data_IF_540200735019
#
_entry.id   IF_540200735019
#
_cell.length_a   1.000
_cell.length_b   1.000
_cell.length_c   1.000
_cell.angle_alpha   90.00
_cell.angle_beta   90.00
_cell.angle_gamma   90.00
#
_symmetry.space_group_name_H-M   'P 1'
#
loop_
_entity.id
_entity.type
_entity.pdbx_description
1 polymer ?
#
# COMPACT_ATOMS: atom_id res chain seq x y z
N UNK A 1 16.14 -36.47 -18.11
CA UNK A 1 16.82 -36.15 -16.85
C UNK A 1 16.71 -35.36 -16.12
N UNK A 2 17.22 -35.76 -15.11
CA UNK A 2 16.54 -34.52 -13.56
C UNK A 2 17.71 -34.23 -12.71
N UNK A 3 17.29 -32.79 -12.64
CA UNK A 3 18.71 -31.55 -12.22
C UNK A 3 19.19 -32.32 -11.09
N UNK A 4 18.21 -32.92 -10.47
CA UNK A 4 19.31 -33.31 -8.88
C UNK A 4 19.57 -34.61 -8.93
N UNK A 5 18.93 -35.69 -9.68
CA UNK A 5 18.91 -37.11 -9.44
C UNK A 5 19.92 -37.66 -10.36
N UNK A 6 20.92 -36.27 -11.52
CA UNK A 6 21.37 -36.73 -12.14
C UNK A 6 23.13 -36.14 -11.67
N UNK A 7 23.35 -35.36 -11.03
CA UNK A 7 24.15 -34.43 -10.41
C UNK A 7 24.74 -35.43 -8.63
N UNK A 8 25.99 -35.65 -9.40
CA UNK A 8 26.67 -36.42 -8.21
C UNK A 8 27.02 -35.70 -6.86
N UNK A 9 26.75 -34.04 -6.59
CA UNK A 9 26.91 -33.88 -5.94
C UNK A 9 25.32 -33.86 -4.94
N UNK A 10 24.38 -34.51 -5.40
CA UNK A 10 23.18 -35.21 -4.56
C UNK A 10 23.53 -36.35 -4.35
N UNK A 11 24.23 -37.70 -4.48
CA UNK A 11 24.26 -38.62 -4.23
C UNK A 11 24.15 -38.89 -2.79
N UNK A 12 24.59 -38.40 -1.77
CA UNK A 12 24.27 -38.54 -0.37
C UNK A 12 22.42 -38.45 0.17
N UNK A 13 21.96 -37.74 -0.62
CA UNK A 13 20.69 -37.49 -0.48
C UNK A 13 19.88 -38.49 -1.03
N UNK A 14 18.79 -39.21 -0.65
CA UNK A 14 17.52 -39.86 -0.68
C UNK A 14 16.27 -39.14 -1.04
N UNK A 15 15.89 -38.46 -1.90
CA UNK A 15 14.84 -37.49 -2.39
C UNK A 15 13.33 -38.23 -1.12
N UNK A 16 12.60 -37.52 -1.06
CA UNK A 16 11.58 -37.70 -0.25
C UNK A 16 10.43 -37.01 -0.68
N UNK A 17 9.26 -37.82 -1.43
CA UNK A 17 8.37 -37.85 -1.94
C UNK A 17 7.27 -37.03 -1.34
N UNK A 18 6.61 -36.14 -2.06
CA UNK A 18 5.03 -35.70 -1.24
C UNK A 18 4.11 -36.72 -0.59
N UNK A 19 3.54 -36.69 0.42
CA UNK A 19 2.56 -37.88 1.24
C UNK A 19 1.47 -36.82 1.06
N UNK A 20 0.31 -37.22 0.06
CA UNK A 20 -0.90 -36.16 0.13
C UNK A 20 -1.63 -36.99 1.09
N UNK A 21 -1.47 -37.94 1.52
CA UNK A 21 -2.39 -38.51 2.36
C UNK A 21 -3.32 -39.80 1.82
N UNK A 22 -2.24 -41.07 0.99
CA UNK A 22 -2.78 -41.97 0.12
C UNK A 22 -3.67 -41.81 -1.25
N UNK A 23 -4.13 -43.22 -1.36
CA UNK A 23 -4.54 -43.24 -2.70
C UNK A 23 -5.71 -42.61 -3.54
N UNK A 24 -6.32 -41.47 -2.22
CA UNK A 24 -7.54 -41.05 -2.93
C UNK A 24 -7.24 -39.17 -2.76
N UNK A 25 -5.84 -38.52 -2.92
CA UNK A 25 -5.52 -36.98 -2.67
C UNK A 25 -6.52 -36.08 -2.81
N UNK A 26 -6.92 -34.98 -1.93
CA UNK A 26 -7.88 -34.32 -2.31
C UNK A 26 -7.22 -33.15 -2.87
N UNK A 27 -7.63 -32.88 -3.74
CA UNK A 27 -6.89 -31.56 -4.36
C UNK A 27 -5.34 -31.36 -4.93
N UNK A 28 -4.76 -32.65 -5.10
CA UNK A 28 -4.11 -33.01 -5.64
C UNK A 28 -3.35 -32.46 -7.03
N UNK A 29 -2.47 -31.45 -6.98
CA UNK A 29 -1.66 -30.74 -8.20
C UNK A 29 -0.88 -31.71 -8.79
N UNK A 30 -1.52 -31.95 -9.71
CA UNK A 30 -0.21 -32.54 -11.14
C UNK A 30 1.04 -31.82 -11.50
N UNK A 31 1.70 -31.87 -10.20
CA UNK A 31 3.06 -31.21 -11.06
C UNK A 31 3.81 -31.86 -12.24
N UNK A 32 5.10 -30.89 -12.59
CA UNK A 32 5.60 -31.20 -13.10
C UNK A 32 6.98 -32.03 -12.54
N UNK A 33 7.76 -32.94 -13.57
CA UNK A 33 8.47 -34.05 -13.07
C UNK A 33 9.55 -33.07 -12.18
N UNK A 34 10.20 -32.12 -12.87
CA UNK A 34 11.48 -30.89 -12.46
C UNK A 34 10.56 -30.33 -10.90
N UNK A 35 9.53 -29.63 -10.55
CA UNK A 35 9.04 -29.37 -9.19
C UNK A 35 9.21 -30.72 -8.63
N UNK A 36 8.12 -31.96 -8.78
CA UNK A 36 8.37 -32.91 -8.13
C UNK A 36 9.72 -33.55 -7.41
N UNK A 37 10.58 -33.60 -8.31
CA UNK A 37 12.12 -33.62 -8.20
C UNK A 37 12.41 -32.73 -6.95
N UNK A 38 12.59 -31.20 -7.49
CA UNK A 38 13.08 -30.35 -6.52
C UNK A 38 12.29 -30.18 -5.01
N UNK A 39 11.31 -30.38 -5.41
CA UNK A 39 10.46 -30.32 -3.86
C UNK A 39 11.02 -31.93 -3.05
N UNK A 40 11.11 -32.86 -3.81
CA UNK A 40 11.37 -34.58 -3.27
C UNK A 40 12.69 -33.80 -2.56
N UNK A 41 13.51 -33.43 -2.69
CA UNK A 41 15.38 -33.27 -2.44
C UNK A 41 15.13 -32.10 -1.44
N UNK A 42 14.17 -31.03 -1.29
CA UNK A 42 13.68 -29.98 -0.24
C UNK A 42 13.95 -30.69 0.63
N UNK A 43 12.27 -31.47 0.49
CA UNK A 43 12.10 -31.99 1.90
C UNK A 43 13.17 -33.38 2.53
N UNK A 44 14.00 -34.10 1.51
CA UNK A 44 14.96 -34.40 2.29
C UNK A 44 15.96 -33.70 2.84
N UNK A 45 16.73 -32.88 2.54
CA UNK A 45 17.56 -31.71 3.38
C UNK A 45 17.02 -31.15 4.48
N UNK A 46 15.94 -30.89 4.08
CA UNK A 46 15.31 -30.28 5.61
C UNK A 46 14.91 -31.04 6.56
N UNK A 47 14.30 -32.45 6.20
CA UNK A 47 14.67 -33.55 7.38
C UNK A 47 16.03 -33.67 7.94
N UNK A 48 17.23 -33.85 7.07
CA UNK A 48 18.40 -33.52 7.73
C UNK A 48 18.69 -32.06 9.03
N UNK A 49 18.52 -31.20 8.11
CA UNK A 49 18.61 -29.72 8.84
C UNK A 49 19.89 -29.27 8.20
N UNK A 50 19.99 -29.00 7.34
CA UNK A 50 21.32 -28.98 6.27
C UNK A 50 21.14 -27.58 5.46
N UNK A 51 22.64 -27.00 6.44
CA UNK A 51 22.18 -25.19 5.59
C UNK A 51 24.13 -25.67 4.71
N UNK A 52 23.63 -25.98 3.73
CA UNK A 52 24.36 -25.60 2.80
C UNK A 52 24.76 -25.11 1.50
N UNK A 53 25.80 -24.29 1.04
CA UNK A 53 25.45 -23.49 -0.52
C UNK A 53 24.48 -24.58 -1.36
N UNK A 54 25.06 -25.54 -1.44
CA UNK A 54 23.58 -26.52 -2.31
C UNK A 54 22.35 -26.45 -1.88
N UNK A 55 22.37 -26.24 -0.46
CA UNK A 55 20.44 -26.11 -0.01
C UNK A 55 19.96 -24.63 -0.48
N UNK A 56 20.96 -24.14 -0.19
CA UNK A 56 20.77 -22.24 -0.83
C UNK A 56 20.58 -22.29 -2.57
N UNK A 57 21.12 -23.04 -3.46
CA UNK A 57 20.81 -23.19 -4.58
C UNK A 57 19.70 -23.90 -4.94
N UNK A 58 19.32 -24.97 -3.94
CA UNK A 58 17.85 -25.45 -4.16
C UNK A 58 16.93 -24.68 -3.72
N UNK A 59 16.92 -23.75 -3.12
CA UNK A 59 15.86 -23.00 -2.78
C UNK A 59 15.79 -21.99 -3.53
N UNK A 60 16.66 -21.43 -4.38
CA UNK A 60 16.16 -20.48 -5.24
C UNK A 60 15.27 -21.19 -6.72
N UNK A 61 15.75 -22.58 -6.97
CA UNK A 61 15.37 -22.97 -8.05
C UNK A 61 13.91 -23.15 -7.71
N UNK A 62 13.29 -23.18 -6.58
CA UNK A 62 12.27 -23.74 -6.59
C UNK A 62 11.26 -22.06 -6.12
N UNK A 63 11.84 -21.38 -5.39
CA UNK A 63 11.50 -19.96 -5.64
C UNK A 63 10.98 -19.45 -6.97
N UNK A 64 11.71 -20.13 -8.00
CA UNK A 64 11.48 -19.50 -9.58
C UNK A 64 10.39 -20.31 -9.92
N UNK A 65 10.43 -21.73 -9.45
CA UNK A 65 9.01 -22.51 -9.82
C UNK A 65 7.57 -21.80 -9.31
N UNK A 66 7.53 -21.03 -7.43
CA UNK A 66 6.81 -21.29 -6.97
C UNK A 66 7.16 -19.85 -5.43
N UNK A 67 7.33 -19.04 -6.06
CA UNK A 67 8.30 -17.73 -5.15
C UNK A 67 6.51 -17.88 -4.02
N UNK A 68 5.75 -18.11 -3.66
CA UNK A 68 4.42 -18.21 -3.08
C UNK A 68 4.73 -19.27 -1.62
N UNK A 69 5.90 -20.63 -1.88
CA UNK A 69 6.05 -21.24 -0.84
C UNK A 69 7.23 -20.69 0.63
N UNK A 70 6.25 -20.38 1.59
CA UNK A 70 6.45 -19.58 2.54
C UNK A 70 7.68 -20.45 3.24
N UNK A 71 7.84 -21.35 3.28
CA UNK A 71 8.75 -22.90 4.13
C UNK A 71 9.84 -22.95 3.60
N UNK A 72 9.96 -22.30 1.75
CA UNK A 72 11.07 -22.24 1.14
C UNK A 72 11.84 -20.63 1.80
N UNK A 73 11.31 -19.70 1.87
CA UNK A 73 11.85 -18.43 2.27
C UNK A 73 12.44 -18.32 3.24
N UNK A 74 11.52 -19.15 4.50
CA UNK A 74 11.99 -19.47 6.02
C UNK A 74 13.35 -20.11 5.60
N UNK A 75 13.66 -21.10 5.24
CA UNK A 75 14.54 -22.17 4.88
C UNK A 75 15.71 -21.02 4.57
N UNK A 76 15.69 -21.06 2.89
CA UNK A 76 16.78 -19.88 2.68
C UNK A 76 17.42 -18.44 3.88
N UNK A 77 16.59 -18.08 4.67
CA UNK A 77 16.75 -17.32 5.67
C UNK A 77 17.76 -17.88 7.00
N UNK A 78 16.99 -18.90 7.00
CA UNK A 78 18.10 -19.56 8.09
C UNK A 78 19.64 -20.38 7.45
N UNK A 79 19.24 -20.42 6.26
CA UNK A 79 20.68 -20.94 5.73
C UNK A 79 21.22 -20.07 5.23
N UNK A 80 21.09 -18.65 4.79
CA UNK A 80 22.34 -17.48 4.67
C UNK A 80 22.51 -17.20 6.21
N UNK A 81 21.85 -17.48 6.89
CA UNK A 81 22.02 -16.96 8.23
C UNK A 81 23.59 -17.62 9.11
N UNK A 82 23.04 -19.22 8.91
CA UNK A 82 24.29 -20.50 9.00
C UNK A 82 25.33 -20.12 8.54
N UNK A 83 25.32 -19.75 6.98
CA UNK A 83 26.49 -19.57 6.44
C UNK A 83 27.34 -18.18 6.34
N UNK A 84 26.42 -17.12 7.48
CA UNK A 84 27.08 -15.75 7.41
C UNK A 84 27.34 -15.33 5.78
N UNK A 85 26.43 -15.53 5.21
CA UNK A 85 26.67 -15.33 3.37
C UNK A 85 26.15 -13.78 2.67
N UNK A 86 27.27 -13.51 1.90
CA UNK A 86 26.95 -12.01 1.75
C UNK A 86 25.87 -11.71 1.63
N UNK A 87 24.93 -10.61 2.22
CA UNK A 87 23.19 -10.22 2.09
C UNK A 87 23.50 -9.30 0.80
N UNK A 88 24.45 -8.53 0.69
CA UNK A 88 24.65 -7.43 -0.22
C UNK A 88 24.07 -8.12 -1.70
N UNK A 89 24.93 -9.96 -2.10
CA UNK A 89 24.53 -10.51 -3.11
C UNK A 89 22.95 -11.53 -2.97
N UNK A 90 22.59 -11.31 -1.84
CA UNK A 90 21.24 -11.78 -1.68
C UNK A 90 20.48 -10.84 -2.52
N UNK A 91 20.02 -9.21 -2.12
CA UNK A 91 19.88 -8.34 -2.62
C UNK A 91 19.74 -8.46 -4.37
N UNK A 92 20.83 -8.28 -4.28
CA UNK A 92 21.06 -8.37 -5.99
C UNK A 92 19.93 -9.67 -6.91
N UNK A 93 19.90 -10.83 -6.27
CA UNK A 93 19.32 -11.90 -6.91
C UNK A 93 17.73 -11.46 -6.19
N UNK A 94 17.70 -10.87 -5.44
CA UNK A 94 16.21 -10.48 -4.93
C UNK A 94 15.72 -9.35 -5.62
N UNK A 95 16.37 -8.49 -6.33
CA UNK A 95 15.88 -7.32 -6.95
C UNK A 95 15.19 -8.17 -8.39
N UNK A 96 15.97 -8.62 -9.33
CA UNK A 96 15.50 -9.60 -9.81
C UNK A 96 14.06 -10.36 -9.54
N UNK A 97 14.12 -11.15 -8.80
CA UNK A 97 13.02 -12.10 -8.41
C UNK A 97 11.56 -11.30 -7.96
N UNK A 98 12.34 -10.44 -7.51
CA UNK A 98 10.91 -8.76 -7.38
C UNK A 98 10.56 -8.25 -8.23
N UNK A 99 11.49 -7.82 -9.61
CA UNK A 99 10.25 -7.24 -10.48
C UNK A 99 9.65 -8.57 -11.23
N UNK A 100 10.16 -9.41 -11.08
CA UNK A 100 9.09 -11.10 -11.78
C UNK A 100 7.97 -11.28 -10.92
N UNK A 101 8.23 -11.35 -9.46
CA UNK A 101 6.90 -11.56 -8.75
C UNK A 101 6.67 -10.37 -7.74
N UNK A 102 6.33 -8.60 -8.23
CA UNK A 102 6.02 -7.82 -7.61
C UNK A 102 5.02 -8.50 -6.59
N UNK A 103 3.89 -8.73 -6.60
CA UNK A 103 2.80 -9.17 -5.67
C UNK A 103 3.28 -10.10 -5.13
N UNK A 104 3.88 -10.36 -4.49
CA UNK A 104 4.21 -11.58 -3.70
C UNK A 104 4.73 -11.22 -2.14
N UNK A 105 3.95 -11.48 -1.30
CA UNK A 105 4.12 -11.39 0.23
C UNK A 105 5.88 -11.87 0.44
N UNK A 106 6.22 -13.05 0.15
CA UNK A 106 7.26 -13.57 1.08
C UNK A 106 8.17 -12.72 0.29
N UNK A 107 8.33 -12.63 -0.63
CA UNK A 107 9.55 -11.70 -1.64
C UNK A 107 9.50 -9.85 -0.50
N UNK A 108 8.60 -9.37 0.32
CA UNK A 108 8.59 -8.29 0.35
C UNK A 108 9.20 -8.48 2.15
N UNK A 109 8.74 -9.42 2.48
CA UNK A 109 8.99 -10.13 4.13
C UNK A 109 10.29 -10.63 4.30
N UNK A 110 10.92 -11.13 3.15
CA UNK A 110 12.17 -11.85 3.20
C UNK A 110 13.25 -10.23 2.84
N UNK A 111 12.93 -9.47 1.82
CA UNK A 111 13.41 -7.94 1.88
C UNK A 111 13.95 -7.42 3.24
N UNK A 112 12.45 -7.27 3.88
CA UNK A 112 12.65 -6.74 4.99
C UNK A 112 13.97 -7.14 6.05
N UNK A 113 14.06 -8.99 5.98
CA UNK A 113 14.66 -9.58 7.16
C UNK A 113 16.00 -9.32 6.56
N UNK A 114 16.51 -8.91 5.45
CA UNK A 114 17.79 -8.91 4.69
C UNK A 114 18.42 -7.77 5.21
N UNK A 115 17.55 -6.55 4.47
CA UNK A 115 17.60 -5.52 4.89
C UNK A 115 17.91 -5.08 6.40
N UNK A 116 16.92 -5.27 7.31
CA UNK A 116 17.27 -5.57 8.64
C UNK A 116 18.62 -6.11 9.25
N UNK A 117 19.04 -7.39 8.67
CA UNK A 117 20.14 -7.68 8.78
C UNK A 117 21.11 -6.80 8.69
N UNK A 118 21.25 -6.62 7.79
CA UNK A 118 22.29 -5.55 6.81
C UNK A 118 22.17 -4.20 7.49
N UNK A 119 21.23 -3.64 8.57
CA UNK A 119 21.22 -2.18 9.05
C UNK A 119 21.56 -1.35 8.00
N UNK A 120 21.04 -1.69 6.58
CA UNK A 120 21.53 -0.68 5.82
C UNK A 120 20.34 -0.47 5.14
N UNK A 121 20.10 0.93 4.27
CA UNK A 121 19.03 1.33 3.58
C UNK A 121 19.59 1.75 2.42
N UNK A 122 21.09 1.18 1.63
CA UNK A 122 21.77 2.00 0.69
C UNK A 122 20.77 1.07 -0.30
N UNK A 123 21.10 1.74 -1.45
CA UNK A 123 20.20 0.93 -3.16
C UNK A 123 18.20 0.66 -3.06
N UNK A 124 18.17 1.33 -1.67
CA UNK A 124 16.41 1.19 -1.52
C UNK A 124 15.08 2.08 -2.14
N UNK A 125 16.00 2.85 -2.34
CA UNK A 125 15.04 4.60 -2.63
C UNK A 125 15.16 3.90 -4.69
N UNK A 126 16.65 3.63 -4.93
CA UNK A 126 16.49 3.44 -6.30
C UNK A 126 16.16 2.07 -6.68
N UNK A 127 15.72 1.13 -6.06
CA UNK A 127 15.22 -0.12 -6.11
C UNK A 127 13.77 0.46 -6.05
N UNK A 128 12.84 1.01 -5.34
CA UNK A 128 11.65 1.32 -4.77
C UNK A 128 11.20 2.16 -6.32
N UNK A 129 11.85 3.34 -6.52
CA UNK A 129 11.54 3.73 -7.72
C UNK A 129 11.24 2.59 -9.08
N UNK A 130 12.60 2.14 -9.15
CA UNK A 130 12.31 1.30 -10.53
C UNK A 130 11.20 0.03 -10.52
N UNK A 131 10.58 0.11 -9.01
CA UNK A 131 9.26 -1.02 -8.60
C UNK A 131 7.45 -0.38 -9.14
N UNK A 132 8.24 1.47 -8.67
CA UNK A 132 7.33 2.47 -9.21
C UNK A 132 6.35 2.51 -10.64
N UNK A 133 7.69 2.40 -11.24
CA UNK A 133 7.94 2.46 -12.64
C UNK A 133 6.55 0.90 -13.65
N UNK A 134 6.87 0.58 -12.82
CA UNK A 134 6.15 -0.69 -12.90
C UNK A 134 5.01 -1.03 -12.95
N UNK A 135 4.37 -0.28 -11.50
CA UNK A 135 2.92 -0.75 -10.59
C UNK A 135 3.42 0.29 -9.68
N UNK A 136 2.81 2.19 -10.02
CA UNK A 136 3.07 3.42 -8.98
C UNK A 136 1.76 2.89 -7.58
N UNK A 137 1.34 1.69 -7.75
CA UNK A 137 -0.13 1.74 -6.98
C UNK A 137 0.09 0.65 -6.44
N UNK A 138 1.26 -0.37 -6.28
CA UNK A 138 1.67 -1.50 -5.23
C UNK A 138 1.38 -1.56 -3.93
N UNK A 139 0.73 -2.12 -3.58
CA UNK A 139 0.48 -2.03 -1.73
C UNK A 139 2.15 -2.62 -1.15
N UNK A 140 2.09 -3.94 -2.05
CA UNK A 140 3.26 -4.03 -1.08
C UNK A 140 4.82 -3.32 -1.00
N UNK A 141 5.14 -2.62 -1.93
CA UNK A 141 6.40 -1.27 -2.38
C UNK A 141 5.96 -0.49 -1.52
N UNK A 142 4.46 0.07 -1.49
CA UNK A 142 4.39 0.98 -0.29
C UNK A 142 4.17 0.94 0.92
N UNK A 143 3.79 -0.02 1.42
CA UNK A 143 3.75 -1.21 2.84
C UNK A 143 5.51 -1.38 2.86
N UNK A 144 6.36 -1.57 2.01
CA UNK A 144 7.88 -1.91 2.48
C UNK A 144 8.95 -0.19 2.91
N UNK A 145 7.84 0.89 1.79
CA UNK A 145 8.73 2.19 2.04
C UNK A 145 8.50 2.47 3.17
N UNK A 146 7.05 2.89 3.98
CA UNK A 146 6.38 2.86 5.20
C UNK A 146 7.25 2.26 6.06
N UNK A 147 7.71 1.47 6.18
CA UNK A 147 8.51 0.14 7.29
C UNK A 147 10.20 0.62 6.66
N UNK A 148 10.59 1.17 5.96
CA UNK A 148 12.02 1.96 5.61
C UNK A 148 11.89 3.09 6.17
N UNK A 149 10.60 3.91 6.19
CA UNK A 149 10.55 5.22 7.07
C UNK A 149 10.89 5.31 8.30
N UNK A 150 10.01 4.16 9.13
CA UNK A 150 10.13 3.84 10.27
C UNK A 150 11.67 3.66 11.18
N UNK A 151 12.07 2.33 10.11
CA UNK A 151 12.70 1.58 10.56
C UNK A 151 13.93 2.33 10.40
N UNK A 152 14.66 2.97 9.50
CA UNK A 152 15.77 4.02 9.38
C UNK A 152 15.44 5.70 9.52
N UNK A 153 14.62 6.21 10.00
CA UNK A 153 14.10 7.57 10.71
C UNK A 153 14.12 8.41 9.44
N UNK A 154 13.55 8.21 8.28
CA UNK A 154 13.61 8.86 6.65
C UNK A 154 12.61 9.43 7.06
N UNK A 155 12.10 10.58 7.82
CA UNK A 155 11.25 11.64 8.22
C UNK A 155 11.54 12.81 7.46
N UNK A 156 12.29 12.65 7.06
CA UNK A 156 12.97 13.91 6.11
C UNK A 156 12.59 15.12 4.92
N UNK A 157 13.13 15.82 4.86
CA UNK A 157 12.34 16.37 3.79
C UNK A 157 12.27 15.63 2.31
N UNK A 158 13.65 15.07 2.16
CA UNK A 158 13.76 14.23 0.79
C UNK A 158 12.63 13.35 0.71
N UNK A 159 12.07 12.24 1.58
CA UNK A 159 10.82 11.66 1.47
C UNK A 159 9.68 12.29 0.61
N UNK A 160 9.31 13.52 1.32
CA UNK A 160 8.36 14.27 0.85
C UNK A 160 8.14 14.66 -0.25
N UNK A 161 9.64 15.35 -0.47
CA UNK A 161 9.73 15.64 -2.16
C UNK A 161 9.42 14.34 -3.25
N UNK A 162 9.97 13.32 -3.16
CA UNK A 162 9.65 12.21 -3.65
C UNK A 162 8.40 11.75 -3.68
N UNK A 163 7.87 11.85 -2.63
CA UNK A 163 6.41 11.92 -2.42
C UNK A 163 5.52 13.31 -4.00
N UNK A 164 5.69 14.01 -3.80
CA UNK A 164 5.22 15.06 -4.41
C UNK A 164 5.35 15.25 -5.56
N UNK A 165 6.49 14.44 -5.69
CA UNK A 165 6.89 14.13 -7.60
C UNK A 165 6.08 12.85 -8.18
N UNK A 166 5.76 11.73 -7.36
CA UNK A 166 4.80 10.92 -7.13
C UNK A 166 3.74 11.38 -7.67
N UNK A 167 3.09 12.48 -7.24
CA UNK A 167 1.39 12.95 -6.34
C UNK A 167 1.49 14.23 -8.08
N UNK A 168 2.62 14.72 -8.93
CA UNK A 168 2.71 15.29 -9.34
C UNK A 168 2.57 14.79 -10.90
N UNK A 169 3.49 13.56 -10.96
CA UNK A 169 2.51 12.56 -12.76
C UNK A 169 1.98 12.04 -11.99
N UNK A 170 1.44 11.51 -10.92
CA UNK A 170 -0.66 11.45 -11.08
C UNK A 170 -1.31 11.66 -9.92
N UNK A 171 -1.32 12.98 -9.92
CA UNK A 171 -2.27 13.63 -8.88
C UNK A 171 -3.55 12.76 -8.25
N UNK A 172 -3.46 11.75 -9.13
CA UNK A 172 -5.21 10.55 -8.71
C UNK A 172 -4.47 9.23 -8.17
N UNK A 173 -2.84 9.40 -7.56
CA UNK A 173 -1.88 8.78 -7.20
C UNK A 173 -2.75 8.74 -5.44
N UNK A 174 -3.73 7.67 -5.18
CA UNK A 174 -4.04 7.82 -3.61
C UNK A 174 -3.43 7.01 -2.87
N UNK A 175 -2.01 5.98 -3.17
CA UNK A 175 -1.10 6.13 -2.50
C UNK A 175 -0.02 6.82 -1.89
N UNK A 176 0.15 7.54 -2.82
CA UNK A 176 1.17 8.81 -2.64
C UNK A 176 0.70 9.66 -1.92
N UNK A 177 -0.96 10.06 -2.23
CA UNK A 177 -1.74 11.01 -1.14
C UNK A 177 -1.43 10.47 0.50
N UNK A 178 -2.08 8.96 0.49
CA UNK A 178 -1.61 8.80 1.65
C UNK A 178 -0.15 8.32 2.21
N UNK A 179 1.20 8.14 1.78
CA UNK A 179 1.95 8.03 2.28
C UNK A 179 2.72 9.51 2.24
N UNK A 180 2.04 10.98 1.66
CA UNK A 180 2.19 12.03 1.95
C UNK A 180 1.13 12.09 3.43
N UNK A 181 0.28 11.90 3.47
CA UNK A 181 -0.27 11.64 5.14
C UNK A 181 0.30 11.25 6.19
N UNK A 182 0.90 9.87 5.84
CA UNK A 182 1.64 9.24 7.08
C UNK A 182 3.03 9.85 7.18
N UNK A 183 3.78 10.71 6.45
CA UNK A 183 5.12 11.29 6.45
C UNK A 183 4.75 12.76 7.38
N UNK A 184 3.13 13.23 7.27
CA UNK A 184 3.34 14.11 7.96
C UNK A 184 2.06 14.36 9.43
N UNK A 185 1.99 12.84 10.01
CA UNK A 185 0.54 12.93 10.62
C UNK A 185 0.94 11.58 11.51
N UNK A 186 1.78 10.87 10.78
CA UNK A 186 2.47 9.39 11.29
C UNK A 186 3.59 9.25 12.08
N UNK A 187 4.55 10.49 12.13
CA UNK A 187 5.93 10.36 12.98
C UNK A 187 5.39 9.97 14.35
N UNK A 188 6.77 9.95 15.14
CA UNK A 188 6.80 9.66 16.91
C UNK A 188 6.13 11.23 17.17
N UNK A 189 6.56 12.36 16.64
CA UNK A 189 6.12 13.37 16.90
C UNK A 189 5.05 14.05 15.42
N UNK A 190 3.80 14.17 15.35
CA UNK A 190 3.42 14.09 14.35
C UNK A 190 3.89 15.86 13.98
N UNK A 191 3.55 16.27 13.03
CA UNK A 191 3.98 17.47 11.99
C UNK A 191 2.61 18.66 12.32
N UNK A 192 1.31 17.84 12.57
CA UNK A 192 -0.07 18.64 12.27
C UNK A 192 -0.55 19.60 13.30
N UNK A 193 0.75 19.53 14.52
CA UNK A 193 0.58 20.78 15.70
C UNK A 193 1.34 21.70 14.85
N UNK A 194 2.20 22.05 14.09
CA UNK A 194 2.95 22.99 13.49
C UNK A 194 1.51 23.78 12.59
N UNK A 195 1.48 24.73 12.87
CA UNK A 195 0.35 25.81 11.96
C UNK A 195 1.07 26.29 10.60
N UNK A 196 2.10 26.34 10.58
CA UNK A 196 2.91 26.55 8.99
C UNK A 196 2.81 25.32 8.46
N UNK A 197 2.99 23.96 8.66
CA UNK A 197 2.99 22.60 8.21
C UNK A 197 1.26 22.36 7.93
N UNK A 198 0.27 23.07 8.85
CA UNK A 198 -1.13 22.48 8.78
C UNK A 198 -1.49 23.47 7.03
N UNK A 199 -1.17 24.84 7.49
CA UNK A 199 -1.46 25.88 6.29
C UNK A 199 -0.52 25.32 4.72
N UNK A 200 0.39 24.80 4.33
CA UNK A 200 1.05 24.45 3.71
C UNK A 200 0.48 23.24 2.85
N UNK A 201 -0.13 22.13 4.01
CA UNK A 201 -0.71 20.77 3.42
C UNK A 201 -2.16 21.57 3.05
N UNK A 202 -2.48 22.16 3.95
CA UNK A 202 -4.05 22.49 3.12
C UNK A 202 -4.23 23.41 1.74
N UNK A 203 -2.36 23.99 1.37
CA UNK A 203 -2.33 24.90 0.56
C UNK A 203 -2.16 24.13 -0.79
N UNK A 204 -1.59 22.90 -0.65
CA UNK A 204 -0.71 21.99 -1.28
C UNK A 204 -2.50 20.77 -1.77
N UNK A 205 -3.15 20.49 -1.03
CA UNK A 205 -4.60 19.86 -1.34
C UNK A 205 -5.43 21.17 -2.39
N UNK A 206 -5.38 22.22 -1.62
CA UNK A 206 -6.06 23.38 -2.44
C UNK A 206 -5.49 23.48 -4.25
N UNK A 207 -4.02 23.70 -4.29
CA UNK A 207 -3.63 23.44 -5.61
C UNK A 207 -3.73 22.63 -6.21
N UNK A 208 -4.09 21.11 -5.67
CA UNK A 208 -3.99 19.65 -6.25
C UNK A 208 -6.09 19.64 -6.80
N UNK A 209 -6.30 19.95 -5.44
CA UNK A 209 -8.09 20.22 -6.61
C UNK A 209 -8.14 21.01 -7.44
N UNK A 210 -7.52 22.29 -7.29
CA UNK A 210 -8.16 23.16 -8.42
C UNK A 210 -7.02 22.89 -9.66
N UNK A 211 -6.37 21.91 -9.73
CA UNK A 211 -5.58 21.28 -10.75
C UNK A 211 -6.74 19.90 -11.37
N UNK A 212 -7.50 19.45 -10.49
CA UNK A 212 -8.47 18.21 -10.86
C UNK A 212 -9.61 18.30 -9.64
N UNK A 213 -10.59 19.11 -10.40
CA UNK A 213 -11.26 19.19 -9.04
C UNK A 213 -12.52 18.02 -8.54
N UNK A 214 -12.70 16.98 -9.73
CA UNK A 214 -13.56 15.70 -9.92
C UNK A 214 -12.49 14.59 -9.13
N UNK A 215 -11.31 14.92 -8.91
CA UNK A 215 -10.55 13.84 -8.31
C UNK A 215 -10.56 13.81 -6.60
N UNK A 216 -10.60 12.39 -6.35
CA UNK A 216 -11.95 12.75 -4.61
C UNK A 216 -10.42 12.34 -3.59
N UNK A 217 -8.77 11.88 -4.19
CA UNK A 217 -7.49 12.20 -3.38
C UNK A 217 -7.76 12.93 -2.29
N UNK A 218 -7.25 14.29 -3.26
CA UNK A 218 -6.75 15.34 -2.75
C UNK A 218 -8.03 16.20 -1.51
N UNK A 219 -9.14 15.75 -2.07
CA UNK A 219 -10.39 16.61 -1.43
C UNK A 219 -10.16 15.57 -0.05
N UNK A 220 -10.12 13.92 0.05
CA UNK A 220 -10.17 13.03 1.31
C UNK A 220 -8.76 13.42 2.03
N UNK A 221 -7.78 13.85 1.27
CA UNK A 221 -6.56 14.52 2.34
C UNK A 221 -6.49 15.98 2.91
N UNK A 222 -7.32 16.98 1.91
CA UNK A 222 -8.04 18.02 2.82
C UNK A 222 -8.39 17.57 4.37
N UNK A 223 -9.59 16.90 3.75
CA UNK A 223 -10.50 16.42 5.61
C UNK A 223 -9.76 15.89 6.18
N UNK A 224 -8.41 14.90 5.89
CA UNK A 224 -7.19 14.09 6.88
C UNK A 224 -6.85 15.45 7.85
N UNK A 225 -6.08 16.18 6.88
CA UNK A 225 -5.55 17.04 7.50
C UNK A 225 -6.13 18.47 8.16
N UNK A 226 -7.13 18.66 8.10
CA UNK A 226 -8.10 19.37 9.26
C UNK A 226 -8.69 18.46 10.53
N UNK A 227 -8.71 17.16 10.29
CA UNK A 227 -9.19 16.35 11.02
C UNK A 227 -7.71 16.03 12.05
N UNK A 228 -6.57 15.91 11.77
CA UNK A 228 -5.54 15.95 12.80
C UNK A 228 -5.43 17.24 13.02
N UNK A 229 -5.39 18.16 12.15
CA UNK A 229 -4.75 19.55 13.33
C UNK A 229 -6.23 20.33 14.26
N UNK A 230 -6.99 19.19 14.66
CA UNK A 230 -8.43 19.41 14.63
C UNK A 230 -8.79 20.82 14.75
N UNK A 231 -9.10 21.16 13.14
CA UNK A 231 -9.74 22.41 12.58
C UNK A 231 -11.54 22.02 12.01
N UNK A 232 -11.90 22.86 12.14
CA UNK A 232 -13.42 22.67 11.65
C UNK A 232 -13.51 22.66 9.96
N UNK A 233 -14.35 21.65 9.69
CA UNK A 233 -14.23 21.49 7.98
C UNK A 233 -15.22 22.90 7.48
N UNK A 234 -15.68 23.65 8.28
CA UNK A 234 -16.42 25.25 7.52
C UNK A 234 -15.02 26.21 7.93
N UNK A 235 -13.89 25.77 8.22
CA UNK A 235 -12.72 26.69 7.30
C UNK A 235 -12.77 26.86 6.04
N UNK A 236 -13.20 25.70 5.64
CA UNK A 236 -12.89 25.49 3.88
C UNK A 236 -13.69 25.80 3.01
N UNK A 237 -14.85 26.76 3.63
CA UNK A 237 -16.85 27.37 3.23
C UNK A 237 -15.95 27.76 1.56
N UNK A 238 -15.51 28.92 1.97
CA UNK A 238 -14.69 29.91 0.75
C UNK A 238 -14.06 29.30 0.06
N UNK A 239 -13.30 27.95 -0.07
CA UNK A 239 -12.68 27.29 -1.01
C UNK A 239 -13.56 26.20 -1.67
N UNK A 240 -14.57 25.81 -0.72
CA UNK A 240 -15.42 24.78 -1.13
C UNK A 240 -16.10 25.32 -1.96
N UNK A 241 -16.76 26.41 -2.16
CA UNK A 241 -17.85 27.48 -2.93
C UNK A 241 -17.11 27.82 -3.98
N UNK A 242 -15.68 27.54 -4.30
CA UNK A 242 -15.77 27.79 -5.77
C UNK A 242 -16.04 26.74 -6.52
N UNK A 243 -16.21 25.43 -6.33
CA UNK A 243 -16.41 24.42 -6.82
C UNK A 243 -18.05 23.78 -6.66
N UNK A 244 -18.77 24.07 -5.80
CA UNK A 244 -20.42 23.84 -6.08
C UNK A 244 -20.73 25.22 -5.19
N UNK A 245 -22.41 24.98 -5.51
CA UNK A 245 -22.48 26.01 -4.63
C UNK A 245 -24.22 25.33 -4.86
N UNK A 246 -25.08 25.92 -3.39
CA UNK A 246 -26.60 25.18 -3.84
C UNK A 246 -27.33 26.72 -3.66
N UNK A 247 -27.09 27.47 -4.15
CA UNK A 247 -27.41 28.91 -4.08
C UNK A 247 -28.12 29.30 -4.94
N UNK A 248 -27.41 28.59 -6.60
CA UNK A 248 -27.34 28.68 -8.04
C UNK A 248 -28.29 27.58 -8.48
N UNK A 249 -29.05 28.04 -9.99
CA UNK A 249 -29.67 27.14 -10.33
C UNK A 249 -29.06 27.00 -11.51
N UNK A 250 -28.02 27.35 -11.92
CA UNK A 250 -27.01 27.07 -13.21
C UNK A 250 -26.58 26.33 -13.30
N UNK A 251 -26.60 25.25 -14.64
CA UNK A 251 -26.15 24.21 -15.09
C UNK A 251 -24.24 23.90 -14.16
N UNK A 252 -23.60 24.51 -14.38
CA UNK A 252 -22.12 24.77 -14.04
C UNK A 252 -22.42 25.20 -12.27
N UNK A 253 -22.98 25.51 -11.57
CA UNK A 253 -23.01 25.40 -10.35
C UNK A 253 -22.45 24.87 -9.56
N UNK A 254 -22.63 22.98 -9.93
CA UNK A 254 -21.77 21.79 -9.40
C UNK A 254 -20.55 21.49 -10.19
N UNK A 255 -19.28 21.88 -9.71
CA UNK A 255 -18.17 21.50 -10.93
C UNK A 255 -17.79 20.48 -10.32
N UNK A 256 -17.82 20.19 -9.14
CA UNK A 256 -17.73 18.67 -7.89
C UNK A 256 -17.90 18.28 -7.43
N UNK A 257 -18.62 17.19 -7.20
CA UNK A 257 -19.43 15.91 -6.63
C UNK A 257 -18.93 16.06 -5.53
N UNK A 258 -17.58 16.26 -5.19
CA UNK A 258 -16.57 15.91 -4.49
C UNK A 258 -16.86 17.30 -3.10
N UNK A 259 -17.10 18.68 -3.66
CA UNK A 259 -16.96 19.88 -3.18
C UNK A 259 -18.85 19.98 -2.55
N UNK A 260 -19.26 19.31 -3.38
CA UNK A 260 -20.74 19.34 -2.73
C UNK A 260 -21.27 18.37 -1.79
N UNK A 261 -20.30 17.25 -1.77
CA UNK A 261 -19.72 16.74 -0.66
C UNK A 261 -19.84 17.00 0.66
N UNK A 262 -18.38 17.73 0.66
CA UNK A 262 -17.99 18.98 1.42
C UNK A 262 -19.33 19.77 2.00
N UNK A 263 -19.30 20.53 1.17
CA UNK A 263 -21.00 21.80 1.22
C UNK A 263 -21.84 20.63 2.51
N UNK A 264 -22.88 19.78 1.84
CA UNK A 264 -23.70 19.24 2.65
C UNK A 264 -23.16 18.98 3.91
N UNK A 265 -22.12 18.26 4.21
CA UNK A 265 -21.49 18.38 5.75
C UNK A 265 -21.12 19.63 6.66
N UNK A 266 -20.73 20.33 5.59
CA UNK A 266 -20.82 22.17 6.53
C UNK A 266 -22.29 22.48 7.08
N UNK A 267 -23.17 22.23 5.54
CA UNK A 267 -24.16 23.35 6.17
C UNK A 267 -25.11 21.66 7.28
N UNK A 268 -24.61 20.98 7.29
CA UNK A 268 -25.60 19.78 8.43
C UNK A 268 -25.43 20.47 10.04
N UNK A 269 -24.01 21.13 10.11
CA UNK A 269 -23.26 21.37 11.30
C UNK A 269 -24.51 22.51 12.17
N UNK A 270 -24.84 23.54 11.44
CA UNK A 270 -25.79 24.37 11.38
C UNK A 270 -27.05 24.78 11.55
N UNK A 271 -28.18 24.46 12.22
CA UNK A 271 -29.73 25.02 12.30
C UNK A 271 -29.86 25.93 11.03
N UNK A 272 -29.01 26.87 10.65
CA UNK A 272 -29.32 28.05 10.13
C UNK A 272 -29.20 27.74 8.28
N UNK A 273 -28.38 26.47 8.34
CA UNK A 273 -28.15 26.13 6.94
C UNK A 273 -29.16 24.56 6.67
N UNK A 274 -29.89 24.32 7.15
CA UNK A 274 -30.68 23.26 7.12
C UNK A 274 -31.56 22.95 5.76
N UNK A 275 -31.63 23.95 5.68
CA UNK A 275 -32.33 23.52 3.67
C UNK A 275 -31.01 23.73 2.48
N UNK A 276 -30.20 24.04 2.69
CA UNK A 276 -29.01 23.99 2.24
C UNK A 276 -28.41 22.99 2.19
N UNK A 277 -28.19 22.19 3.42
CA UNK A 277 -27.74 21.15 3.41
C UNK A 277 -28.79 19.50 2.65
N UNK A 278 -30.32 19.71 3.32
CA UNK A 278 -31.20 19.37 2.31
C UNK A 278 -31.00 19.34 1.06
N UNK A 279 -30.83 20.60 0.31
CA UNK A 279 -30.51 20.70 -1.18
C UNK A 279 -29.35 20.18 -1.78
N UNK A 280 -28.00 19.84 -1.04
CA UNK A 280 -26.65 19.08 -1.06
C UNK A 280 -27.48 17.78 -1.42
N UNK A 281 -27.43 17.47 -0.29
CA UNK A 281 -28.15 15.61 -0.21
C UNK A 281 -28.76 15.18 -1.24
N UNK A 282 -29.85 15.95 -1.57
CA UNK A 282 -30.78 15.76 -2.95
C UNK A 282 -30.13 15.50 -4.38
N UNK A 283 -29.49 16.66 -4.28
CA UNK A 283 -28.28 17.11 -5.83
C UNK A 283 -27.70 15.59 -5.68
N UNK A 284 -26.83 15.15 -4.40
CA UNK A 284 -26.01 14.15 -4.59
C UNK A 284 -26.65 12.47 -4.53
N UNK A 285 -27.83 12.48 -4.31
CA UNK A 285 -28.89 11.42 -4.33
C UNK A 285 -28.90 10.98 -5.64
N UNK A 286 -29.53 12.52 -6.93
CA UNK A 286 -30.51 11.87 -7.51
C UNK A 286 -29.24 12.79 -8.78
N UNK A 287 -28.26 13.29 -8.81
CA UNK A 287 -27.71 13.67 -10.00
C UNK A 287 -26.46 13.34 -9.49
N UNK A 288 -25.54 13.60 -8.70
CA UNK A 288 -24.02 13.80 -8.45
C UNK A 288 -23.50 12.66 -8.40
N UNK A 289 -23.92 11.86 -7.76
CA UNK A 289 -23.74 10.72 -7.11
C UNK A 289 -24.84 9.61 -6.84
N UNK A 290 -25.31 8.94 -7.18
CA UNK A 290 -26.75 8.18 -7.20
C UNK A 290 -26.61 7.09 -6.93
N UNK A 291 -25.57 6.42 -7.26
CA UNK A 291 -25.03 4.86 -6.63
C UNK A 291 -25.10 5.14 -4.72
N UNK A 292 -24.72 6.45 -4.06
CA UNK A 292 -24.89 6.39 -2.94
C UNK A 292 -26.07 7.10 -2.34
N UNK A 293 -27.19 7.03 -3.18
CA UNK A 293 -28.55 7.63 -2.91
C UNK A 293 -29.06 7.43 -1.46
N UNK A 294 -28.83 5.92 -1.34
CA UNK A 294 -29.50 5.44 0.02
C UNK A 294 -28.38 6.11 1.10
N UNK A 295 -27.10 6.25 1.26
CA UNK A 295 -26.44 6.88 2.12
C UNK A 295 -26.30 8.53 2.56
N UNK A 296 -26.76 9.26 1.14
CA UNK A 296 -27.52 10.89 1.15
C UNK A 296 -28.94 10.92 2.22
N UNK A 297 -29.84 9.86 1.67
CA UNK A 297 -30.86 10.00 2.21
C UNK A 297 -30.42 9.15 3.98
N UNK A 298 -29.79 8.67 4.17
CA UNK A 298 -29.70 8.55 5.44
C UNK A 298 -29.24 9.78 6.46
N UNK A 299 -27.93 10.88 5.80
CA UNK A 299 -27.58 11.15 6.02
C UNK A 299 -28.49 12.92 6.76
N UNK A 300 -29.59 12.93 5.16
CA UNK A 300 -30.45 13.87 5.31
C UNK A 300 -31.54 13.47 6.81
N UNK A 301 -31.55 12.44 6.50
CA UNK A 301 -32.44 11.90 7.94
C UNK A 301 -32.13 11.98 9.17
N UNK A 302 -30.56 12.26 9.39
CA UNK A 302 -29.96 12.58 10.83
C UNK A 302 -29.89 14.57 11.26
N UNK A 303 -30.32 15.06 10.06
CA UNK A 303 -30.51 16.25 10.45
C UNK A 303 -31.21 17.08 11.18
N UNK A 304 -30.86 17.64 12.39
CA UNK A 304 -31.71 18.59 13.41
C UNK A 304 -31.90 16.70 14.22
N UNK A 305 -31.21 16.06 14.46
CA UNK A 305 -31.20 14.96 15.69
C UNK A 305 -29.64 15.49 15.87
N UNK A 306 -30.68 15.82 18.07
CA UNK A 306 -29.55 16.22 18.91
C UNK A 306 -28.51 14.90 18.57
N UNK A 307 -27.17 14.85 18.15
CA UNK A 307 -26.58 13.80 18.46
C UNK A 307 -26.68 13.15 20.31
N UNK A 308 -26.71 12.41 20.56
CA UNK A 308 -26.87 11.79 21.65
C UNK A 308 -25.25 11.59 21.96
N UNK A 309 -24.70 12.47 22.41
CA UNK A 309 -23.63 12.63 22.78
C UNK A 309 -22.69 11.08 23.18
N UNK A 310 -22.22 10.52 22.81
CA UNK A 310 -21.45 8.96 23.89
C UNK A 310 -19.55 9.38 23.60
#
# INVERSE_FOLDING_TARGET
>A
MGKYSDDTTWDDIVPLPQDDGGPNPLAAIAYTDEYSEAMSYLRAIMAKNEMSERALSLTEDIIDMNAAHYTVWLYRSEILKALDSDLSQELDWLNETALAHQKNYQIWHHRQLVVDRLNSCAGEAEFISQMFDLDAKNYHVWSYRQWLVRRFNLWDEGELEATEKLIDEDVRNNSAWNHRFFLVSGGEEPKVGDKAVVDREIEFAHKAIHKAPQNQSPWNYLRGILSAANLPISSQLDFVNKFATVDSEHENAVKSSHALDLLAEIYAVEKSNREKAVKAYDLLASKYDPIRANYWAYLKGQLGQEQAVA
#
